data_IF_226776083036
#
_entry.id   IF_226776083036
#
_cell.length_a   1.000
_cell.length_b   1.000
_cell.length_c   1.000
_cell.angle_alpha   90.00
_cell.angle_beta   90.00
_cell.angle_gamma   90.00
#
_symmetry.space_group_name_H-M   'P 1'
#
loop_
_entity.id
_entity.type
_entity.pdbx_description
1 polymer ?
#
# COMPACT_ATOMS: atom_id res chain seq x y z
N UNK A 1 7.54 1.43 -23.40
CA UNK A 1 8.37 2.39 -23.23
C UNK A 1 9.51 2.61 -24.94
N UNK A 2 10.52 3.33 -24.43
CA UNK A 2 11.43 3.92 -25.71
C UNK A 2 11.91 5.01 -25.53
N UNK A 3 13.15 5.21 -26.26
CA UNK A 3 13.97 6.79 -26.50
C UNK A 3 13.12 6.98 -26.97
N UNK A 4 13.37 8.65 -27.62
CA UNK A 4 12.27 9.54 -28.23
C UNK A 4 13.03 11.17 -28.41
N UNK A 5 14.19 10.74 -28.55
CA UNK A 5 15.25 12.15 -28.27
C UNK A 5 14.51 13.16 -28.98
N UNK A 6 13.98 13.27 -30.44
CA UNK A 6 13.23 14.27 -31.16
C UNK A 6 11.77 15.02 -30.35
N UNK A 7 11.71 14.40 -28.89
CA UNK A 7 10.18 15.08 -28.60
C UNK A 7 10.27 16.62 -28.03
N UNK A 8 11.71 16.82 -27.35
CA UNK A 8 11.56 18.21 -26.89
C UNK A 8 11.81 19.30 -27.95
N UNK A 9 11.99 18.62 -29.26
CA UNK A 9 12.26 19.69 -30.58
C UNK A 9 10.99 20.35 -30.56
N UNK A 10 9.74 19.76 -30.67
CA UNK A 10 8.89 20.78 -30.79
C UNK A 10 8.39 21.45 -30.10
N UNK A 11 8.99 21.57 -28.52
CA UNK A 11 8.86 23.19 -27.35
C UNK A 11 10.20 23.47 -27.38
N UNK A 12 10.86 23.67 -28.47
CA UNK A 12 12.42 24.62 -28.44
C UNK A 12 13.16 24.38 -27.42
N UNK A 13 13.61 23.26 -27.23
CA UNK A 13 14.45 22.22 -26.42
C UNK A 13 15.08 20.68 -27.03
N UNK A 14 16.32 20.99 -26.94
CA UNK A 14 17.01 19.69 -27.84
C UNK A 14 17.74 18.83 -26.36
N UNK A 15 16.99 18.54 -25.89
CA UNK A 15 17.21 17.05 -24.68
C UNK A 15 17.00 15.38 -25.03
N UNK A 16 18.03 14.72 -24.95
CA UNK A 16 17.78 13.56 -25.31
C UNK A 16 16.63 12.75 -24.32
N UNK A 17 15.56 12.22 -24.81
CA UNK A 17 14.70 11.63 -23.28
C UNK A 17 14.49 9.95 -23.45
N UNK A 18 13.89 9.52 -22.37
CA UNK A 18 13.99 7.82 -22.56
C UNK A 18 12.65 7.67 -21.31
N UNK A 19 11.73 7.02 -21.51
CA UNK A 19 10.91 6.36 -20.41
C UNK A 19 9.65 5.07 -21.22
N UNK A 20 9.41 4.76 -20.03
CA UNK A 20 8.21 3.70 -20.33
C UNK A 20 7.07 4.18 -19.81
N UNK A 21 5.89 3.58 -19.99
CA UNK A 21 4.70 3.10 -19.42
C UNK A 21 4.29 2.47 -18.80
N UNK A 22 3.90 2.17 -17.88
CA UNK A 22 2.89 0.51 -16.99
C UNK A 22 1.81 1.18 -16.91
N UNK A 23 0.53 -0.42 -17.79
CA UNK A 23 -0.89 0.14 -17.44
C UNK A 23 -1.19 -0.46 -16.45
N UNK A 24 -1.64 0.45 -14.99
CA UNK A 24 -1.77 -0.19 -13.83
C UNK A 24 -3.24 -1.43 -13.99
N UNK A 25 -4.24 -1.30 -15.14
CA UNK A 25 -5.26 -1.54 -14.55
C UNK A 25 -4.92 -3.73 -15.62
N UNK A 26 -3.87 -3.17 -16.53
CA UNK A 26 -3.28 -4.29 -17.28
C UNK A 26 -2.22 -5.21 -16.23
N UNK A 27 -1.78 -4.52 -14.96
CA UNK A 27 -0.51 -5.01 -14.63
C UNK A 27 -1.49 -5.79 -13.36
N UNK A 28 -2.52 -5.04 -12.89
CA UNK A 28 -3.68 -5.87 -11.99
C UNK A 28 -4.27 -6.82 -12.62
N UNK A 29 -4.64 -6.72 -13.57
CA UNK A 29 -5.59 -7.91 -14.31
C UNK A 29 -4.56 -9.44 -14.60
N UNK A 30 -3.23 -9.11 -14.15
CA UNK A 30 -2.11 -9.91 -14.32
C UNK A 30 -1.92 -10.56 -13.12
N UNK A 31 -1.90 -9.31 -11.94
CA UNK A 31 -0.89 -9.94 -10.90
C UNK A 31 -2.14 -10.77 -9.41
N UNK A 32 -3.26 -10.94 -10.44
CA UNK A 32 -4.17 -11.38 -9.22
C UNK A 32 -3.70 -12.83 -8.45
N UNK A 33 -2.83 -13.03 -8.63
CA UNK A 33 -2.18 -14.27 -8.12
C UNK A 33 -0.93 -13.50 -7.03
N UNK A 34 -0.53 -12.38 -7.06
CA UNK A 34 0.72 -12.02 -5.92
C UNK A 34 0.51 -11.79 -4.66
N UNK A 35 -0.25 -13.14 -3.77
CA UNK A 35 -0.64 -13.16 -2.50
C UNK A 35 0.48 -11.96 -1.90
N UNK A 36 -0.55 -11.16 -1.88
CA UNK A 36 0.27 -9.91 -0.77
C UNK A 36 0.63 -10.43 0.71
N UNK A 37 1.51 -9.95 1.58
CA UNK A 37 1.53 -10.63 2.61
C UNK A 37 0.34 -10.15 3.63
N UNK A 38 -0.19 -11.46 4.10
CA UNK A 38 -1.31 -11.49 4.91
C UNK A 38 -0.62 -11.00 6.26
N UNK A 39 -0.91 -9.64 7.18
CA UNK A 39 -0.59 -9.74 8.25
C UNK A 39 -1.26 -10.37 9.17
N UNK A 40 -1.22 -10.94 10.12
CA UNK A 40 -1.53 -11.81 11.11
C UNK A 40 -2.79 -10.63 12.27
N UNK A 41 -4.06 -11.31 11.92
CA UNK A 41 -4.88 -10.04 12.52
C UNK A 41 -4.89 -10.51 13.80
N UNK A 42 -4.79 -9.77 14.81
CA UNK A 42 -5.11 -8.77 16.21
C UNK A 42 -6.36 -8.37 16.46
N UNK A 43 -7.48 -9.18 17.24
CA UNK A 43 -8.56 -8.66 17.07
C UNK A 43 -8.92 -8.60 19.03
N UNK A 44 -8.70 -6.90 19.43
CA UNK A 44 -9.04 -6.43 20.51
C UNK A 44 -10.28 -6.06 20.39
N UNK A 45 -10.55 -6.55 21.64
CA UNK A 45 -12.29 -5.91 22.58
C UNK A 45 -12.42 -5.03 22.81
N UNK A 46 -13.31 -4.09 22.60
CA UNK A 46 -13.15 -3.06 23.69
C UNK A 46 -13.54 -3.22 24.78
N UNK A 47 -12.49 -2.66 25.01
CA UNK A 47 -12.55 -2.87 27.18
C UNK A 47 -13.17 -1.18 27.34
N UNK A 48 -13.47 -1.40 28.99
CA UNK A 48 -13.66 0.23 29.61
C UNK A 48 -12.28 0.55 30.07
N UNK A 49 -10.89 -0.05 29.53
CA UNK A 49 -10.08 0.61 29.95
C UNK A 49 -8.92 0.89 28.43
N UNK A 50 -9.71 2.01 27.88
CA UNK A 50 -9.50 2.31 26.16
C UNK A 50 -7.79 2.63 26.52
N UNK A 51 -7.19 2.92 27.23
CA UNK A 51 -5.92 3.02 27.51
C UNK A 51 -5.14 2.42 27.62
N UNK A 52 -4.94 0.91 27.80
CA UNK A 52 -4.54 -0.38 28.14
C UNK A 52 -4.44 -0.76 26.76
N UNK A 53 -5.83 -1.18 26.19
CA UNK A 53 -6.53 -1.26 24.90
C UNK A 53 -5.39 -0.82 23.57
N UNK A 54 -5.23 0.50 24.29
CA UNK A 54 -4.39 1.49 22.83
C UNK A 54 -3.09 0.89 22.97
N UNK A 55 -2.73 0.97 24.22
CA UNK A 55 -1.27 0.24 24.59
C UNK A 55 -1.12 -1.14 23.60
N UNK A 56 -1.78 -1.94 24.04
CA UNK A 56 -1.54 -3.34 23.59
C UNK A 56 -1.56 -3.58 21.94
N UNK A 57 -3.19 -2.36 21.40
CA UNK A 57 -2.85 -2.42 20.13
C UNK A 57 -1.55 -1.48 19.32
N UNK A 58 -0.66 -0.68 19.92
CA UNK A 58 0.41 0.12 19.62
C UNK A 58 1.69 -1.09 19.78
N UNK A 59 1.47 -1.98 20.78
CA UNK A 59 2.59 -3.40 20.77
C UNK A 59 2.38 -4.37 19.76
N UNK A 60 0.78 -4.70 19.12
CA UNK A 60 1.07 -5.55 18.04
C UNK A 60 1.24 -4.91 16.94
N UNK A 61 1.00 -4.04 16.83
CA UNK A 61 1.54 -2.81 15.70
C UNK A 61 3.04 -3.24 15.46
N UNK A 62 4.10 -2.92 16.44
CA UNK A 62 5.36 -3.15 16.11
C UNK A 62 5.74 -4.87 15.94
N UNK A 63 4.49 -5.80 16.36
CA UNK A 63 4.98 -6.65 16.50
C UNK A 63 4.62 -7.38 14.69
N UNK A 64 4.25 -6.06 13.65
CA UNK A 64 4.08 -6.38 12.53
C UNK A 64 2.62 -7.21 12.35
N UNK A 65 1.65 -6.63 13.45
CA UNK A 65 0.10 -7.12 12.99
C UNK A 65 -0.81 -6.27 13.03
N UNK A 66 -1.57 -6.81 12.17
CA UNK A 66 -3.07 -5.80 11.65
C UNK A 66 -3.72 -5.78 12.96
N UNK A 67 -3.96 -5.08 13.31
CA UNK A 67 -4.76 -4.62 14.60
C UNK A 67 -6.34 -4.15 14.42
N UNK A 68 -7.08 -5.17 15.15
CA UNK A 68 -8.60 -4.71 14.81
C UNK A 68 -9.21 -4.82 15.81
N UNK A 69 -9.89 -3.07 16.30
CA UNK A 69 -10.99 -3.31 17.60
C UNK A 69 -11.90 -3.53 17.34
N UNK A 70 -12.59 -4.37 18.12
CA UNK A 70 -14.66 -4.63 18.09
C UNK A 70 -14.83 -4.27 19.23
N UNK A 71 -16.39 -3.39 18.62
CA UNK A 71 -17.14 -3.44 20.19
C UNK A 71 -17.25 -4.45 21.02
N UNK A 72 -18.17 -4.60 21.94
CA UNK A 72 -18.26 -5.45 22.76
C UNK A 72 -19.72 -5.73 21.87
N UNK A 73 -19.98 -6.82 20.98
CA UNK A 73 -21.35 -7.06 20.45
C UNK A 73 -22.25 -6.83 21.95
N UNK A 74 -23.61 -6.46 21.94
CA UNK A 74 -24.46 -6.56 22.63
C UNK A 74 -25.86 -7.46 22.07
#
# INVERSE_FOLDING_TARGET
GGRYDNLLKNFGAEDPAVGFQLSLDLLSSIVKNIQSPKLEKHRLLASQNLVEMFQEAKQSRKDNKQVEIVGADT
#
